data_IF_869310298395
#
_entry.id   IF_869310298395
#
_cell.length_a   1.000
_cell.length_b   1.000
_cell.length_c   1.000
_cell.angle_alpha   90.00
_cell.angle_beta   90.00
_cell.angle_gamma   90.00
#
_symmetry.space_group_name_H-M   'P 1'
#
loop_
_entity.id
_entity.type
_entity.pdbx_description
1 polymer ?
#
# COMPACT_ATOMS: atom_id res chain seq x y z
N UNK A 1 -37.74 34.09 57.14
CA UNK A 1 -37.04 34.47 58.14
C UNK A 1 -36.93 32.90 58.95
N UNK A 2 -35.60 32.11 58.97
CA UNK A 2 -34.98 31.42 59.92
C UNK A 2 -33.42 31.57 59.41
N UNK A 3 -32.93 31.99 60.62
CA UNK A 3 -31.73 32.48 60.75
C UNK A 3 -30.36 31.56 60.93
N UNK A 4 -29.13 32.05 60.11
CA UNK A 4 -28.12 31.90 60.34
C UNK A 4 -27.19 31.08 61.36
N UNK A 5 -26.19 30.10 61.09
CA UNK A 5 -24.90 30.35 62.15
C UNK A 5 -23.67 30.21 61.03
N UNK A 6 -22.92 31.39 61.06
CA UNK A 6 -21.75 31.82 60.77
C UNK A 6 -20.55 31.00 61.92
N UNK A 7 -19.05 31.01 60.87
CA UNK A 7 -18.08 31.75 61.55
C UNK A 7 -17.12 30.51 61.00
N UNK A 8 -15.77 30.55 60.09
CA UNK A 8 -15.07 31.65 59.68
C UNK A 8 -13.72 31.56 58.75
N UNK A 9 -13.61 32.39 58.06
CA UNK A 9 -12.36 32.86 57.27
C UNK A 9 -10.99 33.04 58.21
N UNK A 10 -9.69 32.41 57.51
CA UNK A 10 -9.22 32.68 56.28
C UNK A 10 -7.75 32.57 56.23
N UNK A 11 -6.76 32.61 55.44
CA UNK A 11 -5.51 31.74 55.18
C UNK A 11 -3.95 32.31 55.29
N UNK A 12 -3.00 31.83 54.95
CA UNK A 12 -2.07 32.36 54.50
C UNK A 12 -0.80 31.57 54.34
N UNK A 13 0.28 30.81 53.48
CA UNK A 13 0.52 32.37 52.57
C UNK A 13 1.89 31.70 51.17
N UNK A 14 2.53 32.86 50.47
CA UNK A 14 3.24 32.45 49.31
C UNK A 14 4.47 32.63 49.84
N UNK A 15 5.36 32.35 49.07
CA UNK A 15 7.27 32.30 48.76
C UNK A 15 7.60 31.52 49.31
N UNK A 16 8.90 30.75 48.43
CA UNK A 16 9.76 31.20 47.50
C UNK A 16 10.29 30.38 46.68
N UNK A 17 10.89 30.76 45.16
CA UNK A 17 12.07 30.71 44.68
C UNK A 17 13.35 30.51 44.97
N UNK A 18 14.11 30.08 44.41
CA UNK A 18 15.30 29.83 44.07
C UNK A 18 16.47 28.48 44.57
N UNK A 19 17.28 27.96 43.25
CA UNK A 19 18.67 27.94 43.28
C UNK A 19 18.66 26.55 44.24
N UNK A 20 19.58 25.50 43.80
CA UNK A 20 20.19 25.23 42.76
C UNK A 20 21.42 24.13 43.07
N UNK A 21 22.13 22.94 42.22
CA UNK A 21 22.84 22.42 42.35
C UNK A 21 23.58 21.27 43.15
N UNK A 22 23.99 20.32 42.37
CA UNK A 22 24.72 19.04 43.68
C UNK A 22 25.04 18.12 43.11
N UNK A 23 25.16 17.64 42.13
CA UNK A 23 25.58 16.26 42.14
C UNK A 23 25.94 14.57 42.78
N UNK A 24 25.37 13.77 42.05
CA UNK A 24 26.54 12.61 42.65
C UNK A 24 25.32 11.26 42.67
N UNK A 25 25.07 10.06 41.68
CA UNK A 25 25.28 8.93 42.38
C UNK A 25 24.03 7.75 40.92
N UNK A 26 25.53 6.97 40.47
CA UNK A 26 25.51 5.99 39.23
C UNK A 26 24.24 5.12 39.60
N UNK A 27 23.47 4.39 38.73
CA UNK A 27 23.59 3.10 38.21
C UNK A 27 22.43 2.67 38.45
N UNK A 28 22.06 2.56 37.51
CA UNK A 28 21.37 0.64 37.06
C UNK A 28 20.48 0.77 35.54
N UNK A 29 20.73 0.67 34.46
CA UNK A 29 19.85 0.93 33.66
C UNK A 29 19.75 -0.94 33.03
N UNK A 30 18.67 -0.67 32.86
CA UNK A 30 18.06 -2.39 32.09
C UNK A 30 17.81 -1.62 30.63
N UNK A 31 18.12 -2.98 30.03
CA UNK A 31 18.86 -2.45 28.33
C UNK A 31 17.54 -2.28 27.52
N UNK A 32 17.16 -1.38 27.25
CA UNK A 32 16.44 -0.91 25.50
C UNK A 32 16.98 -1.88 24.41
N UNK A 33 16.22 -2.65 24.59
CA UNK A 33 16.72 -3.38 22.89
C UNK A 33 16.74 -2.21 22.13
N UNK A 34 17.90 -1.80 21.29
CA UNK A 34 17.95 -1.12 19.96
C UNK A 34 17.76 -2.04 19.16
N UNK A 35 16.44 -2.38 18.60
CA UNK A 35 16.29 -2.80 17.36
C UNK A 35 16.94 -2.64 15.93
N UNK A 36 17.18 -3.21 15.31
CA UNK A 36 17.94 -3.51 13.48
C UNK A 36 17.90 -2.32 13.03
N UNK A 37 17.13 -1.28 13.20
CA UNK A 37 16.86 -0.28 11.88
C UNK A 37 17.43 0.79 12.67
N UNK A 38 17.27 1.39 14.08
CA UNK A 38 18.50 1.95 14.84
C UNK A 38 19.45 2.40 14.33
N UNK A 39 20.16 1.49 13.99
CA UNK A 39 21.49 1.81 13.63
C UNK A 39 21.90 1.36 12.31
N UNK A 40 21.13 1.42 11.26
CA UNK A 40 21.14 2.06 9.85
C UNK A 40 20.86 3.19 9.28
N UNK A 41 20.26 3.42 10.64
CA UNK A 41 19.85 5.12 10.31
C UNK A 41 21.16 6.52 11.36
N UNK A 42 21.52 5.84 12.12
CA UNK A 42 22.52 6.96 13.06
C UNK A 42 23.68 6.88 12.17
N UNK A 43 23.80 5.75 11.16
CA UNK A 43 24.86 6.13 10.26
C UNK A 43 24.50 7.09 8.95
N UNK A 44 23.42 7.57 8.56
CA UNK A 44 22.72 8.31 7.63
C UNK A 44 22.69 9.64 8.15
N UNK A 45 22.75 10.51 8.85
CA UNK A 45 22.52 11.80 10.17
C UNK A 45 23.86 12.21 10.15
N UNK A 46 24.91 11.41 9.61
CA UNK A 46 26.55 11.87 10.05
C UNK A 46 26.38 13.62 9.93
N UNK A 47 26.95 14.12 11.19
CA UNK A 47 27.02 15.07 11.57
C UNK A 47 28.13 15.75 10.33
N UNK A 48 28.18 16.89 9.41
CA UNK A 48 29.01 17.27 8.39
C UNK A 48 30.16 18.06 9.60
N UNK A 49 31.59 17.43 10.41
CA UNK A 49 32.50 18.01 10.55
C UNK A 49 33.81 18.01 9.56
N UNK A 50 33.69 18.87 8.62
CA UNK A 50 34.83 18.98 7.92
C UNK A 50 36.35 18.74 8.08
N UNK A 51 36.78 17.29 8.29
CA UNK A 51 38.31 16.97 8.10
C UNK A 51 38.59 16.58 6.92
N UNK A 52 39.39 17.51 6.25
CA UNK A 52 40.30 17.21 4.86
C UNK A 52 41.22 16.38 5.13
N UNK A 53 41.66 14.98 4.51
CA UNK A 53 42.60 14.05 5.00
C UNK A 53 41.79 12.82 3.63
N UNK A 54 43.04 12.75 3.01
CA UNK A 54 43.66 11.60 2.23
C UNK A 54 42.47 11.64 0.97
N UNK A 55 42.91 11.31 -0.33
CA UNK A 55 42.51 10.83 -1.38
C UNK A 55 42.54 9.53 -1.53
N UNK A 56 42.40 8.29 -0.85
CA UNK A 56 42.47 6.88 -1.10
C UNK A 56 41.23 6.55 -1.57
N UNK A 57 41.60 5.96 -3.00
CA UNK A 57 40.60 5.12 -3.83
C UNK A 57 39.71 4.34 -3.07
N UNK A 58 38.35 4.47 -2.40
CA UNK A 58 37.47 4.26 -1.93
C UNK A 58 36.02 3.83 -2.86
N UNK A 59 35.56 2.95 -3.33
CA UNK A 59 34.47 2.78 -4.30
C UNK A 59 33.56 3.78 -3.70
N UNK A 60 32.89 4.45 -4.39
CA UNK A 60 31.81 5.92 -4.63
C UNK A 60 30.73 4.45 -4.29
N UNK A 61 29.97 4.63 -2.83
CA UNK A 61 29.10 4.12 -2.56
C UNK A 61 28.28 4.82 -3.28
N UNK A 62 27.54 4.06 -4.25
CA UNK A 62 26.23 4.11 -4.57
C UNK A 62 25.15 4.41 -4.49
N UNK A 63 24.32 5.61 -3.68
CA UNK A 63 23.44 5.65 -2.77
C UNK A 63 22.22 4.42 -3.55
N UNK A 64 21.35 3.57 -2.70
CA UNK A 64 20.36 2.90 -2.45
C UNK A 64 19.38 3.50 -3.48
N UNK A 65 18.55 2.79 -4.81
CA UNK A 65 17.72 3.28 -5.29
C UNK A 65 16.68 3.90 -4.46
N UNK A 66 16.19 3.12 -3.25
CA UNK A 66 15.26 3.49 -2.35
C UNK A 66 15.54 4.34 -1.23
N UNK A 67 16.60 4.98 -1.18
CA UNK A 67 17.47 6.33 -0.50
C UNK A 67 17.21 7.61 -1.84
N UNK A 68 17.34 7.19 -2.34
CA UNK A 68 17.43 8.41 -3.59
C UNK A 68 16.17 8.97 -3.90
N UNK A 69 14.96 8.47 -4.17
CA UNK A 69 13.24 8.46 -3.55
C UNK A 69 13.14 9.35 -2.38
N UNK A 70 13.60 8.78 -1.09
CA UNK A 70 13.28 9.66 0.27
C UNK A 70 14.08 11.23 -0.11
N UNK A 71 14.73 11.53 -1.01
CA UNK A 71 15.24 12.98 -0.65
C UNK A 71 14.75 13.88 -2.22
N UNK A 72 14.11 13.18 -2.91
CA UNK A 72 13.89 13.65 -4.53
C UNK A 72 11.80 13.75 -4.83
N UNK A 73 11.68 12.67 -4.12
CA UNK A 73 10.19 12.60 -4.07
C UNK A 73 8.96 13.51 -2.92
N UNK A 74 8.09 14.19 -3.43
CA UNK A 74 7.37 14.13 -2.32
C UNK A 74 5.95 13.76 -1.60
N UNK A 75 4.79 14.48 -0.92
CA UNK A 75 3.64 13.81 -0.46
C UNK A 75 2.77 13.90 -1.79
N UNK A 76 2.81 14.31 -2.70
CA UNK A 76 1.40 14.74 -3.71
C UNK A 76 2.39 13.57 -4.73
N UNK A 77 3.80 12.98 -4.70
CA UNK A 77 3.58 12.56 -6.16
C UNK A 77 3.37 10.83 -5.72
N UNK A 78 2.60 10.34 -4.23
CA UNK A 78 3.14 9.55 -4.19
C UNK A 78 1.84 9.46 -3.04
N UNK A 79 0.15 9.94 -2.63
CA UNK A 79 -1.23 10.41 -2.26
C UNK A 79 -1.93 9.90 -3.08
N UNK A 80 -2.74 9.05 -2.49
CA UNK A 80 -4.23 8.62 -3.10
C UNK A 80 -4.93 10.12 -3.46
N UNK A 81 -5.32 10.27 -4.59
CA UNK A 81 -6.18 11.16 -5.16
C UNK A 81 -7.33 11.24 -3.91
N UNK A 82 -7.86 12.79 -3.84
CA UNK A 82 -9.28 12.51 -2.76
C UNK A 82 -10.63 11.94 -3.54
N UNK A 83 -10.67 11.35 -4.66
CA UNK A 83 -11.24 10.71 -5.61
C UNK A 83 -12.01 9.29 -5.26
N UNK A 84 -10.54 9.02 -5.10
CA UNK A 84 -10.15 7.38 -4.46
C UNK A 84 -10.34 7.19 -3.16
N UNK A 85 -10.65 8.56 -2.53
CA UNK A 85 -10.34 8.00 -0.66
C UNK A 85 -11.74 7.09 -0.32
N UNK A 86 -11.61 6.01 0.19
CA UNK A 86 -12.92 5.23 0.51
C UNK A 86 -12.72 5.69 1.91
N UNK A 87 -14.00 6.38 2.30
CA UNK A 87 -13.93 7.10 4.02
C UNK A 87 -15.47 6.94 4.28
N UNK A 88 -15.85 7.13 5.40
CA UNK A 88 -17.47 6.30 6.01
C UNK A 88 -17.35 8.18 6.86
N UNK A 89 -19.03 8.28 6.49
CA UNK A 89 -19.66 9.53 6.63
C UNK A 89 -19.62 9.28 8.71
N UNK A 90 -19.80 10.59 9.57
CA UNK A 90 -19.91 10.24 10.68
C UNK A 90 -21.00 9.41 11.21
N UNK A 91 -22.37 9.67 10.53
CA UNK A 91 -23.35 9.33 10.88
C UNK A 91 -23.70 7.48 10.30
N UNK A 92 -23.00 7.04 9.83
CA UNK A 92 -22.72 5.38 8.88
C UNK A 92 -23.27 4.62 10.47
N UNK A 93 -24.00 3.82 9.44
CA UNK A 93 -24.62 2.27 10.91
C UNK A 93 -23.71 1.72 10.90
N UNK A 94 -23.55 0.95 11.82
CA UNK A 94 -22.64 -0.35 11.99
C UNK A 94 -22.79 -1.14 10.49
N UNK A 95 -23.47 -1.67 10.79
CA UNK A 95 -23.77 -2.86 9.25
C UNK A 95 -22.86 -2.33 7.96
N UNK A 96 -23.19 -0.83 7.65
CA UNK A 96 -22.42 -0.15 6.57
C UNK A 96 -21.27 -0.27 6.79
N UNK A 97 -20.32 0.14 7.99
CA UNK A 97 -19.51 0.04 8.16
C UNK A 97 -18.65 -0.88 8.48
N UNK A 98 -19.43 -1.66 9.11
CA UNK A 98 -18.59 -3.31 8.89
C UNK A 98 -18.70 -3.57 7.25
N UNK A 99 -19.71 -3.44 6.21
CA UNK A 99 -19.61 -4.00 4.98
C UNK A 99 -18.47 -2.89 4.10
N UNK A 100 -18.17 -1.82 4.42
CA UNK A 100 -16.78 -0.98 3.88
C UNK A 100 -15.77 -1.84 4.63
N UNK A 101 -15.16 -2.07 5.79
CA UNK A 101 -14.20 -2.61 5.99
C UNK A 101 -14.26 -4.01 5.19
N UNK A 102 -15.44 -4.89 4.95
CA UNK A 102 -15.25 -6.06 4.36
C UNK A 102 -15.00 -6.09 2.47
N UNK A 103 -15.96 -5.20 2.06
CA UNK A 103 -15.48 -5.09 1.12
C UNK A 103 -13.77 -4.47 0.49
N UNK A 104 -13.68 -3.95 1.14
CA UNK A 104 -12.58 -2.83 0.41
C UNK A 104 -11.02 -3.71 1.19
N UNK A 105 -10.96 -4.62 2.69
CA UNK A 105 -9.77 -5.22 2.87
C UNK A 105 -9.69 -4.21 3.85
N UNK A 106 -9.20 -2.51 4.25
CA UNK A 106 -8.69 -2.08 4.82
C UNK A 106 -8.96 -2.46 6.20
N UNK A 107 -7.28 -1.86 7.10
CA UNK A 107 -7.10 -1.78 8.09
C UNK A 107 -7.95 -0.67 9.37
N UNK A 108 -8.05 0.60 8.49
CA UNK A 108 -8.86 1.90 8.63
C UNK A 108 -9.04 2.35 7.66
N UNK A 109 -10.30 2.85 8.02
CA UNK A 109 -11.35 4.27 7.28
C UNK A 109 -11.02 5.75 7.94
N UNK A 110 -10.42 6.72 6.96
CA UNK A 110 -11.37 7.95 7.56
C UNK A 110 -12.18 8.06 7.93
N UNK A 111 -13.18 8.85 9.12
CA UNK A 111 -14.26 9.95 8.99
C UNK A 111 -14.48 11.34 9.25
N UNK A 112 -15.61 11.38 8.54
CA UNK A 112 -15.64 13.12 7.70
C UNK A 112 -16.98 13.28 8.37
N UNK A 113 -17.23 14.25 8.24
CA UNK A 113 -18.58 14.97 8.42
C UNK A 113 -19.10 16.02 7.11
N UNK A 114 -20.12 15.45 6.37
CA UNK A 114 -20.44 16.06 5.60
C UNK A 114 -20.05 16.17 3.71
N UNK A 115 -18.63 16.47 4.01
CA UNK A 115 -17.43 16.09 2.91
C UNK A 115 -16.14 15.97 3.64
N UNK A 116 -15.50 15.20 2.18
CA UNK A 116 -14.03 15.11 3.07
C UNK A 116 -12.94 15.92 3.54
N UNK A 117 -13.92 17.11 3.06
CA UNK A 117 -12.73 18.65 3.12
C UNK A 117 -12.84 18.45 4.98
N UNK A 118 -13.91 18.16 5.70
CA UNK A 118 -14.35 18.35 7.36
C UNK A 118 -13.85 16.88 7.61
N UNK A 119 -12.48 16.27 8.12
CA UNK A 119 -12.06 14.88 8.41
C UNK A 119 -12.50 15.42 10.16
N UNK A 120 -12.96 13.94 10.81
CA UNK A 120 -13.00 14.09 11.92
C UNK A 120 -11.81 13.41 12.54
N UNK A 121 -10.71 12.24 12.13
CA UNK A 121 -10.17 11.33 12.57
C UNK A 121 -10.65 9.91 11.73
N UNK A 122 -9.77 8.81 12.22
CA UNK A 122 -10.05 7.51 12.02
C UNK A 122 -10.19 6.44 12.59
N UNK A 123 -11.37 5.51 12.07
CA UNK A 123 -11.93 4.42 12.92
C UNK A 123 -10.72 3.02 12.40
N UNK A 124 -10.16 2.50 13.12
CA UNK A 124 -9.36 0.94 13.06
C UNK A 124 -10.64 -0.04 13.25
N UNK A 125 -10.25 -1.11 12.38
CA UNK A 125 -10.94 -2.41 12.20
C UNK A 125 -11.21 -2.56 13.19
N UNK A 126 -9.58 -3.13 14.11
CA UNK A 126 -9.46 -3.59 15.51
C UNK A 126 -10.43 -2.58 16.93
N UNK A 127 -10.49 -1.51 16.61
CA UNK A 127 -11.12 -0.64 17.63
C UNK A 127 -13.18 -1.34 17.67
N UNK A 128 -13.27 -1.43 16.18
CA UNK A 128 -14.61 -2.15 16.03
C UNK A 128 -14.85 -3.81 16.53
N UNK A 129 -14.14 -4.43 16.02
CA UNK A 129 -14.16 -5.96 16.38
C UNK A 129 -14.11 -5.61 17.76
N UNK A 130 -13.34 -5.41 18.84
CA UNK A 130 -12.83 -5.34 20.34
C UNK A 130 -14.30 -4.48 20.91
N UNK A 131 -15.15 -3.98 20.18
CA UNK A 131 -16.13 -2.92 20.72
C UNK A 131 -17.64 -3.90 20.83
N UNK A 132 -17.68 -4.21 19.66
CA UNK A 132 -18.84 -4.47 18.91
C UNK A 132 -18.76 -5.80 18.13
N UNK A 133 -17.68 -6.09 17.75
CA UNK A 133 -17.53 -7.64 17.81
C UNK A 133 -17.60 -8.89 19.08
N UNK A 134 -18.24 -10.50 18.85
CA UNK A 134 -18.46 -10.93 20.15
C UNK A 134 -19.78 -10.60 20.41
N UNK A 135 -20.81 -10.20 19.82
CA UNK A 135 -21.94 -9.98 20.43
C UNK A 135 -22.47 -9.47 22.22
N UNK A 136 -21.63 -8.69 22.04
CA UNK A 136 -21.12 -7.19 22.67
C UNK A 136 -22.70 -6.67 22.58
N UNK A 137 -23.65 -6.90 23.11
CA UNK A 137 -24.90 -5.80 22.89
C UNK A 137 -24.62 -4.31 23.30
N UNK A 138 -24.66 -3.24 22.31
CA UNK A 138 -24.75 -2.09 22.85
C UNK A 138 -25.24 -0.76 21.70
N UNK A 139 -25.46 0.49 21.74
CA UNK A 139 -25.68 1.55 20.87
C UNK A 139 -24.70 1.78 20.21
N UNK A 140 -24.23 1.26 18.39
CA UNK A 140 -23.52 2.01 18.27
C UNK A 140 -22.92 3.36 17.96
N UNK A 141 -21.79 3.75 18.78
CA UNK A 141 -21.32 5.57 18.39
C UNK A 141 -20.08 5.57 17.88
N UNK A 142 -19.93 5.76 16.82
CA UNK A 142 -18.64 5.92 15.65
C UNK A 142 -17.69 6.83 16.71
N UNK A 143 -18.25 8.33 17.54
CA UNK A 143 -17.53 9.21 17.70
C UNK A 143 -16.52 9.16 18.67
N UNK A 144 -16.36 7.85 19.61
CA UNK A 144 -15.47 7.69 21.18
C UNK A 144 -14.70 6.23 20.48
N UNK A 145 -14.92 6.03 18.84
CA UNK A 145 -13.66 5.04 18.21
C UNK A 145 -12.35 5.64 17.80
N UNK A 146 -13.34 6.81 17.06
CA UNK A 146 -12.24 7.77 16.30
C UNK A 146 -10.97 8.25 16.90
N UNK A 147 -9.65 7.57 16.61
CA UNK A 147 -8.51 8.17 16.62
C UNK A 147 -8.23 9.48 15.88
N UNK A 148 -7.14 10.27 15.88
CA UNK A 148 -6.27 11.70 15.62
C UNK A 148 -5.96 10.85 14.45
N UNK A 149 -5.74 11.83 13.35
CA UNK A 149 -5.25 11.59 11.89
C UNK A 149 -3.98 12.95 11.96
N UNK A 150 -2.87 12.06 10.78
CA UNK A 150 -1.92 13.25 10.60
C UNK A 150 -2.18 14.26 9.62
N UNK A 151 -1.88 15.49 9.40
CA UNK A 151 -2.09 16.12 8.43
C UNK A 151 -0.98 16.58 7.74
N UNK A 152 -0.35 16.99 6.42
CA UNK A 152 0.49 17.11 5.93
C UNK A 152 0.57 18.40 4.39
N UNK A 153 1.45 18.76 4.28
CA UNK A 153 1.00 19.74 3.68
C UNK A 153 1.92 18.63 1.42
N UNK A 154 1.26 19.01 0.50
CA UNK A 154 1.33 18.17 -0.62
C UNK A 154 2.94 17.96 -1.07
N UNK A 155 3.38 19.49 -0.70
CA UNK A 155 4.93 19.65 -0.67
C UNK A 155 5.80 18.95 0.21
N UNK A 156 5.55 18.67 1.25
CA UNK A 156 6.26 17.32 2.18
C UNK A 156 7.57 16.36 1.82
N UNK A 157 8.58 16.32 1.80
CA UNK A 157 9.41 15.11 1.21
C UNK A 157 8.97 14.14 1.95
N UNK A 158 8.69 12.94 0.93
CA UNK A 158 8.80 11.67 1.64
C UNK A 158 9.22 11.15 3.01
N UNK A 159 10.43 10.98 2.98
CA UNK A 159 11.41 11.10 4.15
C UNK A 159 10.46 11.28 5.41
N UNK A 160 10.50 12.94 5.09
CA UNK A 160 10.21 13.82 6.57
C UNK A 160 8.49 12.83 6.74
N UNK A 161 7.84 12.78 6.14
CA UNK A 161 6.75 12.31 6.63
C UNK A 161 6.70 10.76 7.07
N UNK A 162 7.24 10.16 6.59
CA UNK A 162 7.94 8.94 6.93
C UNK A 162 8.87 8.89 8.61
N UNK A 163 9.35 9.64 8.33
CA UNK A 163 9.89 9.50 9.93
C UNK A 163 8.84 10.36 11.28
N UNK A 164 8.14 11.60 10.85
CA UNK A 164 7.02 11.64 11.71
C UNK A 164 5.68 10.48 11.99
N UNK A 165 5.71 9.93 11.22
CA UNK A 165 4.50 8.78 11.05
C UNK A 165 5.29 7.32 12.22
N UNK A 166 7.25 7.26 11.93
CA UNK A 166 7.32 6.31 12.84
C UNK A 166 7.59 7.23 14.21
N UNK A 167 8.08 7.93 14.52
CA UNK A 167 7.67 8.95 16.19
C UNK A 167 6.09 9.14 16.48
N UNK A 168 5.20 9.22 15.81
CA UNK A 168 3.92 9.44 16.08
C UNK A 168 3.48 8.12 16.13
N UNK A 169 3.91 6.76 15.52
CA UNK A 169 3.22 5.96 15.28
C UNK A 169 2.00 5.64 14.81
N UNK A 170 2.07 6.43 13.66
CA UNK A 170 0.74 6.39 13.22
C UNK A 170 0.99 6.13 11.91
N UNK A 171 0.14 5.46 10.86
CA UNK A 171 -0.05 4.84 9.53
C UNK A 171 -0.70 5.22 8.52
N UNK A 172 -1.34 6.32 8.94
CA UNK A 172 -2.22 6.97 7.76
C UNK A 172 -1.96 8.17 8.41
N UNK A 173 -2.13 9.37 7.12
CA UNK A 173 -2.03 10.75 6.99
C UNK A 173 -3.08 11.29 6.00
N UNK A 174 -3.70 12.40 5.98
CA UNK A 174 -4.55 13.24 5.02
C UNK A 174 -3.50 14.63 4.36
N UNK A 175 -3.70 14.29 3.48
CA UNK A 175 -2.99 15.98 2.48
C UNK A 175 -3.67 16.97 2.40
N UNK A 176 -3.12 17.71 3.16
CA UNK A 176 -3.96 19.02 3.05
C UNK A 176 -3.86 20.45 2.26
N UNK A 177 -4.35 20.89 1.12
CA UNK A 177 -3.96 21.90 0.55
C UNK A 177 -3.64 23.41 1.81
N UNK A 178 -3.16 24.26 0.69
CA UNK A 178 -3.11 25.86 1.32
C UNK A 178 -4.79 26.53 2.05
N UNK A 179 -5.70 26.43 1.10
CA UNK A 179 -7.24 26.17 1.75
C UNK A 179 -7.92 25.36 3.25
N UNK A 180 -6.59 24.13 3.16
CA UNK A 180 -7.72 23.57 3.87
C UNK A 180 -8.73 22.43 3.57
N UNK A 181 -8.40 22.22 2.38
CA UNK A 181 -8.79 21.34 1.74
C UNK A 181 -8.34 19.91 1.53
N UNK A 182 -9.11 18.93 1.70
CA UNK A 182 -8.41 16.98 1.42
C UNK A 182 -8.34 17.31 0.01
N UNK A 183 -6.94 17.23 -0.49
CA UNK A 183 -6.08 16.59 -1.77
C UNK A 183 -5.91 15.35 -1.89
N UNK A 184 -5.48 14.46 -0.77
CA UNK A 184 -4.84 13.19 -0.82
C UNK A 184 -5.14 12.51 0.72
N UNK A 185 -4.97 11.11 0.65
CA UNK A 185 -4.18 10.07 1.56
C UNK A 185 -3.04 9.36 1.37
N UNK A 186 -2.18 9.45 2.54
CA UNK A 186 -0.92 8.71 2.63
C UNK A 186 -1.02 7.70 3.32
N UNK A 187 -0.53 6.36 3.37
CA UNK A 187 -0.56 5.53 4.37
C UNK A 187 1.13 5.34 4.40
N UNK A 188 1.42 4.52 5.45
CA UNK A 188 3.30 4.27 5.88
C UNK A 188 3.61 3.05 4.53
N UNK A 189 2.47 2.50 4.31
CA UNK A 189 2.88 1.02 3.43
C UNK A 189 3.00 1.90 2.41
N UNK A 190 2.71 2.56 1.61
CA UNK A 190 2.73 3.23 0.63
C UNK A 190 3.95 3.73 0.02
N UNK A 191 4.68 4.54 1.89
CA UNK A 191 5.82 5.40 1.80
C UNK A 191 6.85 3.98 1.63
N UNK A 192 7.06 3.29 2.57
CA UNK A 192 7.88 2.28 2.81
C UNK A 192 7.98 1.47 1.29
N UNK A 193 7.36 1.71 0.07
CA UNK A 193 7.25 1.03 -0.65
C UNK A 193 8.41 1.69 -1.69
N UNK A 194 8.21 2.99 -1.87
CA UNK A 194 9.00 3.99 -2.25
C UNK A 194 10.64 3.76 -1.83
N UNK A 195 10.58 3.50 -0.48
CA UNK A 195 12.24 2.79 0.23
C UNK A 195 12.26 2.14 -0.05
N UNK A 196 11.90 0.85 0.20
CA UNK A 196 12.37 -0.08 0.02
C UNK A 196 12.57 -0.64 -1.54
N UNK A 197 11.75 0.05 -2.97
CA UNK A 197 11.39 -0.86 -3.66
C UNK A 197 11.22 -2.19 -3.14
N UNK A 198 10.85 -2.71 -4.91
CA UNK A 198 11.07 -3.97 -4.81
C UNK A 198 12.40 -4.36 -4.73
N UNK A 199 12.77 -5.32 -3.22
CA UNK A 199 14.20 -5.67 -3.06
C UNK A 199 14.43 -6.16 -4.38
N UNK A 200 14.97 -5.28 -5.26
CA UNK A 200 16.38 -5.60 -6.41
C UNK A 200 17.17 -6.17 -5.45
N UNK A 201 17.60 -7.66 -5.22
CA UNK A 201 18.53 -8.61 -4.34
C UNK A 201 19.68 -7.74 -4.75
N UNK A 202 21.19 -8.52 -3.68
CA UNK A 202 22.47 -7.85 -4.17
C UNK A 202 22.55 -8.82 -5.29
N UNK A 203 22.38 -9.69 -5.92
CA UNK A 203 22.25 -10.32 -6.95
C UNK A 203 21.53 -10.26 -8.28
N UNK A 204 20.98 -8.75 -8.68
CA UNK A 204 20.90 -8.01 -9.83
C UNK A 204 21.79 -7.72 -10.73
N UNK A 205 22.76 -8.75 -11.03
CA UNK A 205 23.44 -8.70 -12.32
C UNK A 205 22.56 -9.37 -13.55
N UNK A 206 21.51 -9.61 -12.86
CA UNK A 206 20.23 -10.57 -13.70
C UNK A 206 18.99 -9.37 -14.33
N UNK A 207 19.15 -8.24 -14.16
CA UNK A 207 18.20 -7.44 -14.81
C UNK A 207 18.51 -6.62 -15.91
N UNK A 208 19.54 -7.40 -16.56
CA UNK A 208 19.51 -7.33 -17.86
C UNK A 208 18.19 -7.86 -18.92
N UNK A 209 17.03 -8.95 -18.58
CA UNK A 209 16.37 -9.67 -18.93
C UNK A 209 15.09 -9.31 -19.06
N UNK A 210 14.52 -8.64 -20.50
CA UNK A 210 14.03 -8.32 -21.05
C UNK A 210 12.10 -9.21 -20.84
N UNK A 211 12.63 -10.59 -20.42
CA UNK A 211 11.68 -11.77 -20.34
C UNK A 211 12.30 -12.80 -19.55
N UNK A 212 11.37 -13.54 -19.03
CA UNK A 212 11.95 -14.79 -18.04
C UNK A 212 10.56 -15.78 -18.79
N UNK A 213 11.31 -17.44 -18.77
CA UNK A 213 10.65 -17.95 -19.52
C UNK A 213 9.80 -18.81 -18.10
N UNK A 214 8.92 -18.68 -17.78
CA UNK A 214 8.05 -18.85 -17.07
C UNK A 214 7.93 -20.70 -16.94
N UNK A 215 7.20 -21.15 -18.17
CA UNK A 215 7.20 -22.63 -18.40
C UNK A 215 6.88 -22.76 -19.96
N UNK A 216 7.21 -23.94 -20.55
CA UNK A 216 6.80 -24.33 -22.58
C UNK A 216 5.79 -23.45 -22.40
N UNK A 217 6.04 -22.77 -23.53
CA UNK A 217 5.27 -22.08 -24.43
C UNK A 217 4.93 -20.56 -23.39
N UNK A 218 5.48 -20.50 -22.44
CA UNK A 218 4.75 -19.61 -21.61
C UNK A 218 6.26 -18.51 -20.90
N UNK A 219 5.77 -17.06 -21.23
CA UNK A 219 6.57 -16.37 -20.83
C UNK A 219 6.24 -14.74 -20.25
N UNK A 220 7.20 -14.49 -18.97
CA UNK A 220 6.89 -13.18 -17.91
C UNK A 220 7.63 -11.99 -18.96
N UNK A 221 7.41 -11.25 -19.47
CA UNK A 221 8.08 -10.08 -20.29
C UNK A 221 7.60 -8.94 -19.90
N UNK A 222 8.64 -8.12 -19.61
CA UNK A 222 8.99 -6.14 -19.49
C UNK A 222 8.20 -5.57 -20.88
N UNK A 223 6.58 -4.90 -20.86
CA UNK A 223 6.78 -4.14 -21.39
C UNK A 223 6.90 -3.47 -22.45
N UNK A 224 8.04 -3.11 -22.21
CA UNK A 224 9.03 -2.01 -22.67
C UNK A 224 9.91 -2.55 -23.55
N UNK A 225 10.09 -4.50 -23.51
CA UNK A 225 10.51 -4.81 -24.46
C UNK A 225 10.79 -4.52 -25.72
N UNK A 226 11.65 -4.48 -26.94
CA UNK A 226 11.87 -4.05 -28.30
C UNK A 226 11.11 -5.78 -28.56
N UNK A 227 10.02 -5.29 -29.27
CA UNK A 227 8.91 -6.40 -30.11
C UNK A 227 9.61 -7.22 -31.12
N UNK A 228 10.56 -6.83 -31.87
CA UNK A 228 11.82 -7.81 -32.37
C UNK A 228 12.51 -8.80 -31.85
N UNK A 229 12.86 -8.49 -30.45
CA UNK A 229 13.62 -8.93 -29.52
C UNK A 229 12.82 -10.25 -28.78
N UNK A 230 11.52 -10.08 -28.63
CA UNK A 230 10.70 -11.04 -28.30
C UNK A 230 10.31 -11.62 -29.29
N UNK A 231 9.93 -11.46 -30.39
CA UNK A 231 9.58 -12.42 -31.35
C UNK A 231 10.71 -13.45 -31.61
N UNK A 232 12.27 -12.69 -31.50
CA UNK A 232 13.45 -13.65 -31.71
C UNK A 232 13.48 -14.99 -30.41
N UNK A 233 12.97 -14.48 -29.50
CA UNK A 233 13.30 -15.48 -28.28
C UNK A 233 12.04 -16.65 -28.56
N UNK A 234 10.92 -15.86 -28.81
CA UNK A 234 9.58 -16.80 -29.03
C UNK A 234 9.61 -17.38 -30.21
N UNK A 235 10.27 -16.72 -31.14
CA UNK A 235 10.12 -17.57 -32.47
C UNK A 235 9.09 -17.85 -33.31
N UNK A 236 8.09 -16.44 -32.47
CA UNK A 236 6.66 -16.48 -33.06
C UNK A 236 6.74 -14.95 -33.51
N UNK A 237 6.19 -14.47 -34.78
CA UNK A 237 5.49 -13.51 -35.75
C UNK A 237 4.68 -12.46 -34.91
N UNK A 238 4.55 -11.65 -34.17
CA UNK A 238 3.16 -10.71 -33.66
C UNK A 238 3.21 -9.85 -34.20
N UNK A 239 3.55 -8.91 -34.85
CA UNK A 239 3.35 -7.73 -36.12
C UNK A 239 3.28 -8.72 -37.68
N UNK A 240 2.67 -8.02 -38.20
CA UNK A 240 3.43 -7.95 -39.58
C UNK A 240 4.19 -6.73 -40.53
N UNK A 241 4.76 -7.47 -41.20
CA UNK A 241 5.95 -6.53 -42.40
C UNK A 241 5.38 -4.94 -42.06
N UNK A 242 3.51 -4.85 -42.31
CA UNK A 242 3.62 -3.09 -42.34
C UNK A 242 3.82 -2.42 -41.39
N UNK A 243 3.41 -3.24 -39.82
CA UNK A 243 3.18 -2.81 -38.67
C UNK A 243 4.51 -2.89 -37.87
N UNK A 244 5.69 -3.30 -38.15
CA UNK A 244 6.61 -3.63 -37.68
C UNK A 244 7.45 -2.55 -37.83
N UNK A 245 7.46 -1.23 -38.34
CA UNK A 245 7.80 0.06 -38.00
C UNK A 245 7.13 1.13 -36.99
N UNK A 246 6.06 0.57 -37.04
CA UNK A 246 5.17 1.68 -36.11
C UNK A 246 5.00 0.94 -34.66
N UNK A 247 5.41 -0.34 -34.59
CA UNK A 247 5.58 -0.65 -33.14
C UNK A 247 6.79 -1.25 -33.00
N UNK A 248 7.16 -0.11 -31.86
CA UNK A 248 8.64 -0.27 -31.27
C UNK A 248 8.45 -1.79 -30.17
N UNK A 249 7.45 -2.06 -29.33
CA UNK A 249 7.86 -2.61 -28.25
C UNK A 249 6.61 -3.40 -27.81
N UNK A 250 6.48 -4.75 -27.00
CA UNK A 250 5.15 -5.60 -26.75
C UNK A 250 4.28 -4.66 -25.79
N UNK A 251 4.60 -3.36 -25.57
CA UNK A 251 3.18 -2.59 -24.81
C UNK A 251 2.72 -2.07 -25.94
N UNK A 252 3.64 -1.50 -26.77
CA UNK A 252 2.33 -0.78 -28.04
C UNK A 252 1.84 -1.73 -28.64
N UNK A 253 2.00 -2.88 -28.93
CA UNK A 253 1.42 -4.27 -29.67
C UNK A 253 0.15 -3.93 -29.20
N UNK A 254 0.14 -4.47 -27.68
CA UNK A 254 -1.19 -4.80 -27.00
C UNK A 254 -2.10 -3.45 -27.04
N UNK A 255 -1.52 -2.48 -26.75
CA UNK A 255 -1.72 -1.25 -26.82
C UNK A 255 -3.12 -0.95 -27.93
N UNK A 256 -2.37 -1.54 -29.25
CA UNK A 256 -2.77 -1.71 -30.50
C UNK A 256 -4.07 -2.47 -30.94
N UNK A 257 -3.50 -3.36 -30.55
CA UNK A 257 -4.91 -4.66 -30.11
C UNK A 257 -5.64 -4.01 -28.99
N UNK A 258 -5.47 -3.61 -27.94
CA UNK A 258 -6.61 -3.48 -27.34
C UNK A 258 -7.58 -2.06 -27.44
N UNK A 259 -7.01 -0.89 -28.34
CA UNK A 259 -7.45 0.08 -28.59
C UNK A 259 -7.28 1.22 -26.97
N UNK A 260 -6.58 0.81 -25.98
CA UNK A 260 -6.79 0.98 -24.63
C UNK A 260 -5.46 0.52 -24.17
N UNK A 261 -4.97 1.22 -22.67
CA UNK A 261 -4.06 0.56 -21.84
C UNK A 261 -5.32 -0.64 -21.02
N UNK A 262 -5.01 -2.39 -21.27
CA UNK A 262 -5.44 -3.23 -20.17
C UNK A 262 -5.59 -3.18 -19.06
N UNK A 263 -6.72 -3.76 -17.96
CA UNK A 263 -6.45 -4.03 -16.91
C UNK A 263 -5.58 -5.12 -16.24
N UNK A 264 -5.06 -5.21 -15.28
CA UNK A 264 -4.29 -6.06 -14.28
C UNK A 264 -5.30 -7.49 -14.89
N UNK A 265 -5.16 -8.28 -15.16
CA UNK A 265 -5.50 -9.51 -14.79
C UNK A 265 -6.59 -9.82 -16.59
N UNK A 266 -6.24 -9.14 -17.25
CA UNK A 266 -6.96 -9.00 -18.79
C UNK A 266 -6.20 -10.03 -19.74
N UNK A 267 -6.61 -9.96 -20.28
CA UNK A 267 -6.14 -11.55 -21.47
C UNK A 267 -6.79 -11.08 -22.64
N UNK A 268 -5.10 -10.70 -23.84
CA UNK A 268 -6.07 -9.62 -25.44
C UNK A 268 -5.41 -11.21 -25.88
N UNK A 269 -5.95 -11.54 -26.97
CA UNK A 269 -6.01 -12.47 -27.65
C UNK A 269 -5.41 -11.59 -29.10
N UNK A 270 -4.47 -12.70 -29.94
CA UNK A 270 -3.78 -11.90 -30.91
C UNK A 270 -3.87 -13.52 -31.96
N UNK A 271 -3.88 -12.91 -33.24
CA UNK A 271 -4.52 -13.49 -34.14
C UNK A 271 -3.54 -14.59 -34.57
N UNK A 272 -1.99 -14.52 -34.22
CA UNK A 272 -1.16 -15.84 -34.44
C UNK A 272 -1.58 -16.78 -33.39
N UNK A 273 -2.89 -17.17 -32.53
CA UNK A 273 -3.30 -18.00 -31.44
C UNK A 273 -2.82 -17.05 -30.17
N UNK A 274 -1.54 -16.42 -29.59
CA UNK A 274 -0.90 -15.86 -28.26
C UNK A 274 -1.83 -15.02 -27.72
N UNK A 275 -1.80 -15.43 -26.34
CA UNK A 275 -2.37 -14.88 -25.62
C UNK A 275 -1.36 -13.97 -24.76
N UNK A 276 -2.04 -12.57 -23.97
CA UNK A 276 -1.57 -12.09 -23.70
C UNK A 276 -2.41 -11.32 -22.16
N UNK A 277 -1.35 -11.84 -21.26
CA UNK A 277 -2.14 -11.76 -19.72
C UNK A 277 -1.54 -10.60 -19.19
N UNK A 278 -2.45 -9.58 -18.66
CA UNK A 278 -1.35 -8.48 -18.02
C UNK A 278 -1.31 -8.57 -16.40
N UNK A 279 -0.07 -8.63 -16.51
CA UNK A 279 0.07 -9.17 -15.03
C UNK A 279 0.42 -7.79 -14.11
N UNK A 280 1.04 -6.33 -14.72
CA UNK A 280 0.96 -5.78 -14.17
C UNK A 280 0.81 -4.46 -14.91
N UNK A 281 0.05 -3.06 -14.68
CA UNK A 281 0.17 -2.26 -15.50
C UNK A 281 -0.53 -0.96 -14.68
N UNK A 282 -0.51 0.06 -15.06
CA UNK A 282 -0.73 1.96 -14.11
C UNK A 282 -1.55 2.17 -15.30
N UNK A 283 -2.20 3.30 -14.86
CA UNK A 283 -3.16 3.98 -15.62
C UNK A 283 -2.60 4.50 -16.97
N UNK A 284 -1.56 4.85 -17.43
CA UNK A 284 -0.91 5.12 -18.23
C UNK A 284 0.26 4.02 -19.44
N UNK A 285 0.17 3.17 -18.58
CA UNK A 285 0.97 2.03 -19.57
C UNK A 285 0.84 0.73 -18.79
N UNK A 286 1.36 -0.67 -19.64
CA UNK A 286 1.96 -1.66 -19.36
C UNK A 286 2.91 -1.88 -18.64
N UNK A 287 3.04 -2.75 -17.76
CA UNK A 287 4.48 -2.78 -17.47
C UNK A 287 4.84 -4.18 -17.26
N UNK A 288 4.32 -5.43 -17.03
CA UNK A 288 4.55 -6.94 -16.93
C UNK A 288 2.93 -7.83 -17.61
N UNK A 289 3.64 -7.91 -18.92
CA UNK A 289 2.66 -9.33 -19.63
C UNK A 289 3.16 -11.11 -19.46
N UNK A 290 2.39 -11.34 -19.07
CA UNK A 290 2.44 -13.46 -19.25
C UNK A 290 1.55 -13.44 -20.79
N UNK A 291 2.96 -13.77 -22.05
CA UNK A 291 2.49 -14.45 -22.82
C UNK A 291 2.88 -15.82 -23.09
N UNK A 292 1.46 -16.34 -23.88
CA UNK A 292 1.41 -17.71 -23.76
C UNK A 292 1.05 -18.20 -25.27
N UNK A 293 2.07 -18.99 -25.64
CA UNK A 293 2.03 -19.28 -27.50
C UNK A 293 0.66 -20.21 -27.53
N UNK A 294 0.44 -20.32 -28.96
CA UNK A 294 -0.65 -21.13 -29.02
C UNK A 294 -0.74 -22.77 -28.98
N UNK A 295 -1.91 -23.55 -27.87
CA UNK A 295 -1.33 -24.66 -27.43
C UNK A 295 -0.97 -24.93 -26.27
N UNK A 296 -0.37 -23.70 -25.54
CA UNK A 296 -0.01 -23.98 -24.27
C UNK A 296 -1.17 -24.02 -23.34
N UNK A 297 -2.44 -24.30 -23.62
CA UNK A 297 -3.68 -24.34 -23.01
C UNK A 297 -3.83 -26.08 -22.95
N UNK A 298 -2.90 -26.50 -22.08
CA UNK A 298 -3.16 -28.36 -21.31
C UNK A 298 -3.25 -27.90 -20.12
N UNK A 299 -4.31 -26.91 -19.61
CA UNK A 299 -4.67 -27.22 -18.34
C UNK A 299 -5.86 -26.05 -17.55
N UNK A 300 -7.22 -26.46 -17.64
CA UNK A 300 -8.11 -26.43 -17.63
C UNK A 300 -7.87 -25.62 -16.06
N UNK A 301 -8.97 -24.57 -15.69
CA UNK A 301 -9.20 -23.89 -14.70
C UNK A 301 -10.24 -25.26 -13.92
N UNK A 302 -10.04 -25.32 -12.93
CA UNK A 302 -10.70 -26.11 -12.10
C UNK A 302 -12.05 -25.64 -11.98
N UNK A 303 -12.96 -26.22 -12.55
CA UNK A 303 -14.36 -25.75 -12.13
C UNK A 303 -14.96 -26.53 -11.00
N UNK A 304 -15.65 -25.41 -10.53
CA UNK A 304 -16.15 -26.82 -9.45
C UNK A 304 -17.38 -28.16 -9.57
N UNK A 305 -16.87 -29.20 -9.75
CA UNK A 305 -17.63 -30.04 -10.05
C UNK A 305 -19.25 -29.69 -9.12
N UNK A 306 -20.22 -29.59 -9.49
CA UNK A 306 -21.46 -29.94 -9.70
C UNK A 306 -22.03 -31.45 -8.91
N UNK A 307 -22.35 -31.26 -7.92
CA UNK A 307 -22.49 -33.04 -7.60
C UNK A 307 -23.98 -32.89 -8.21
N UNK A 308 -24.52 -34.04 -8.89
CA UNK A 308 -25.51 -34.45 -9.51
C UNK A 308 -26.48 -34.85 -8.92
N UNK A 309 -27.49 -34.33 -8.86
CA UNK A 309 -28.66 -34.20 -8.17
C UNK A 309 -29.27 -36.06 -8.27
N UNK A 310 -30.09 -36.39 -7.21
CA UNK A 310 -30.51 -37.98 -7.70
C UNK A 310 -31.60 -37.97 -8.39
N UNK A 311 -31.63 -39.02 -9.24
CA UNK A 311 -32.63 -39.21 -10.46
C UNK A 311 -33.38 -40.19 -9.55
N UNK A 312 -34.55 -39.99 -9.72
CA UNK A 312 -35.99 -40.18 -9.39
C UNK A 312 -36.40 -41.65 -10.10
N UNK A 313 -36.00 -42.82 -9.07
CA UNK A 313 -36.09 -44.29 -9.08
C UNK A 313 -37.97 -44.25 -9.30
N UNK A 314 -38.55 -44.46 -10.08
CA UNK A 314 -40.02 -44.93 -10.39
C UNK A 314 -40.21 -45.26 -11.95
N UNK A 315 -39.33 -46.81 -11.73
CA UNK A 315 -40.03 -47.82 -12.34
C UNK A 315 -39.39 -49.42 -12.30
N UNK A 316 -40.00 -50.03 -11.76
CA UNK A 316 -39.88 -51.54 -11.85
C UNK A 316 -40.89 -52.13 -10.45
N UNK A 317 -41.80 -52.25 -10.34
CA UNK A 317 -42.82 -53.29 -9.83
C UNK A 317 -43.00 -54.24 -10.64
N UNK A 318 -42.06 -54.84 -10.72
CA UNK A 318 -42.98 -56.99 -11.49
C UNK A 318 -41.64 -57.61 -11.26
N UNK A 319 -41.51 -58.07 -9.85
CA UNK A 319 -40.99 -59.32 -10.25
C UNK A 319 -40.96 -60.57 -8.75
N UNK A 320 -41.86 -61.37 -8.32
CA UNK A 320 -41.14 -62.18 -7.30
C UNK A 320 -40.51 -62.25 -6.00
N UNK A 321 -41.10 -62.27 -5.02
CA UNK A 321 -41.29 -63.26 -3.98
C UNK A 321 -42.31 -63.45 -3.26
N UNK A 322 -43.42 -64.38 -2.66
CA UNK A 322 -43.25 -65.95 -2.06
C UNK A 322 -42.78 -64.95 -0.77
#
# INVERSE_FOLDING_TARGET
MNSETRLSARPLGADAASEADGVGGEGRDLPQSRGFFGRFFDALTGSEEDEAGDEGDRPVAQPAPGMVNLRRMRVDDVAIPKAEIIAAPLNVTLNDLVEMFREHGFSRIPVFRGTLDSPLGLIHLKDLALKHGFGTGGKFTLRPMLRPMLYVPPSMPIGVLLQQMQQKRTHMALVIDEYGGVDGLVTIEDLIEQVIGEIEDEHDEAEGRMWIKEKPAQWLIQARAPLNEVEAETGLRLASDDEDDEIDTLGGLIFMLAGRIPLRGEVIAHDSGVEFEVVEADPRRIKRVRMRAPGATASAPDAPRKRPAPQNAEDQIASETG
#
